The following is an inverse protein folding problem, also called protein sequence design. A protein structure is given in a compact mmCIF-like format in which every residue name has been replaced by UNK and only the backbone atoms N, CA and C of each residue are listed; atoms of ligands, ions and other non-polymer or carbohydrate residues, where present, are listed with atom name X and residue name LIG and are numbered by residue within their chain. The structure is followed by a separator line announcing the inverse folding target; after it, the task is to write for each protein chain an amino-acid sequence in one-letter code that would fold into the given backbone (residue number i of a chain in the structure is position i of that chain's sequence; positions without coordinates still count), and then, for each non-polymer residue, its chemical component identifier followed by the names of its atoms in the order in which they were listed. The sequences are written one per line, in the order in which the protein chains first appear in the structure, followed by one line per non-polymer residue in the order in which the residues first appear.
data_IF_842109507054
#
_entry.id   IF_842109507054
#
_cell.length_a   1.000
_cell.length_b   1.000
_cell.length_c   1.000
_cell.angle_alpha   90.00
_cell.angle_beta   90.00
_cell.angle_gamma   90.00
#
_symmetry.space_group_name_H-M   'P 1'
#
loop_
_entity.id
_entity.type
_entity.pdbx_description
1 polymer ?
#
# COMPACT_ATOMS: atom_id res chain seq x y z
N UNK A 1 5.86 6.77 27.88
CA UNK A 1 6.71 6.12 28.34
C UNK A 1 7.61 5.09 27.05
N UNK A 2 8.64 5.72 26.41
CA UNK A 2 9.51 5.04 25.06
C UNK A 2 9.96 3.71 25.58
N UNK A 3 10.08 2.79 25.41
CA UNK A 3 10.95 1.27 25.52
C UNK A 3 11.30 0.69 24.25
N UNK A 4 12.09 1.28 23.29
CA UNK A 4 12.03 0.21 21.92
C UNK A 4 13.12 0.14 21.01
N UNK A 5 14.40 0.51 22.34
CA UNK A 5 15.57 0.40 21.66
C UNK A 5 16.55 -0.36 22.83
N UNK A 6 16.02 -1.98 22.35
CA UNK A 6 17.44 -2.91 22.83
C UNK A 6 17.00 -3.96 22.62
N UNK A 7 17.87 -4.30 21.09
CA UNK A 7 18.21 -5.68 21.32
C UNK A 7 18.70 -6.27 19.79
N UNK A 8 19.74 -5.42 19.45
CA UNK A 8 20.98 -5.93 18.22
C UNK A 8 21.85 -6.97 18.21
N UNK A 9 21.03 -8.36 18.96
CA UNK A 9 21.73 -9.82 18.51
C UNK A 9 21.89 -10.19 17.08
N UNK A 10 23.14 -10.64 16.84
CA UNK A 10 23.63 -11.19 15.66
C UNK A 10 22.80 -12.51 15.63
N UNK A 11 21.45 -12.83 14.79
CA UNK A 11 20.78 -13.47 14.85
C UNK A 11 21.42 -13.94 13.47
N UNK A 12 21.47 -15.13 13.01
CA UNK A 12 22.65 -16.11 12.11
C UNK A 12 21.10 -16.67 11.73
N UNK A 13 20.68 -16.62 10.46
CA UNK A 13 18.99 -17.49 10.05
C UNK A 13 18.34 -16.09 10.02
N UNK A 14 17.67 -15.41 9.39
CA UNK A 14 16.84 -14.26 9.49
C UNK A 14 15.73 -15.40 9.29
N UNK A 15 14.82 -15.52 10.16
CA UNK A 15 13.49 -16.11 10.07
C UNK A 15 12.71 -14.70 9.37
N UNK A 16 12.04 -14.79 8.37
CA UNK A 16 11.61 -13.96 7.79
C UNK A 16 10.07 -13.67 8.68
N UNK A 17 9.70 -13.16 9.73
CA UNK A 17 8.80 -12.97 10.65
C UNK A 17 7.93 -11.77 9.85
N UNK A 18 6.32 -12.42 9.53
CA UNK A 18 5.69 -10.76 8.53
C UNK A 18 4.46 -11.12 10.05
N UNK A 19 4.19 -9.97 10.51
CA UNK A 19 2.65 -9.75 11.07
C UNK A 19 1.91 -8.32 10.23
N UNK A 20 0.60 -9.10 10.09
CA UNK A 20 -0.39 -8.60 9.57
C UNK A 20 -1.60 -8.08 9.96
N UNK A 21 -1.46 -6.88 10.56
CA UNK A 21 -3.12 -6.22 11.07
C UNK A 21 -3.98 -6.05 9.77
N UNK A 22 -5.65 -6.33 10.27
CA UNK A 22 -6.33 -6.01 9.35
C UNK A 22 -7.59 -5.01 9.62
N UNK A 23 -7.79 -4.11 9.08
CA UNK A 23 -8.46 -3.11 9.62
C UNK A 23 -9.86 -2.94 8.19
N UNK A 24 -11.11 -2.58 8.75
CA UNK A 24 -11.90 -1.93 7.52
C UNK A 24 -11.90 -0.49 7.83
N UNK A 25 -11.80 0.11 6.81
CA UNK A 25 -11.85 1.22 6.16
C UNK A 25 -12.78 2.09 5.36
N UNK A 26 -13.66 2.97 5.65
CA UNK A 26 -13.94 3.64 4.56
C UNK A 26 -12.94 4.36 3.83
N UNK A 27 -13.77 4.27 2.21
CA UNK A 27 -12.83 4.43 1.03
C UNK A 27 -12.37 5.85 1.18
N UNK A 28 -13.35 6.46 1.83
CA UNK A 28 -12.95 8.24 1.66
C UNK A 28 -11.25 8.29 2.54
N UNK A 29 -11.87 8.04 4.21
CA UNK A 29 -10.82 7.50 5.01
C UNK A 29 -9.28 7.02 4.37
N UNK A 30 -9.28 6.21 3.70
CA UNK A 30 -7.91 5.67 2.56
C UNK A 30 -7.52 7.24 1.98
N UNK A 31 -8.57 7.28 1.25
CA UNK A 31 -7.92 8.48 0.11
C UNK A 31 -7.63 9.69 0.73
N UNK A 32 -8.01 9.87 1.87
CA UNK A 32 -7.63 11.21 2.96
C UNK A 32 -6.60 10.63 3.49
N UNK A 33 -6.02 9.74 3.83
CA UNK A 33 -4.55 9.76 4.26
C UNK A 33 -3.49 9.40 3.39
N UNK A 34 -3.95 8.43 1.98
CA UNK A 34 -2.66 8.53 1.54
C UNK A 34 -2.42 9.32 0.65
N UNK A 35 -2.84 10.66 0.34
CA UNK A 35 -2.30 12.08 0.01
C UNK A 35 -1.44 12.63 0.85
N UNK A 36 -1.31 12.11 2.40
CA UNK A 36 -0.23 12.79 3.48
C UNK A 36 0.77 11.69 3.40
N UNK A 37 1.31 10.59 2.11
CA UNK A 37 2.31 9.71 2.94
C UNK A 37 3.01 10.01 2.07
N UNK A 38 3.68 10.78 0.91
CA UNK A 38 4.25 11.36 0.43
C UNK A 38 5.00 10.54 -0.28
N UNK A 39 6.18 9.97 -0.54
CA UNK A 39 6.47 8.92 -1.22
C UNK A 39 6.38 7.43 -1.03
N UNK A 40 6.04 6.65 -2.08
CA UNK A 40 5.89 5.16 -1.46
C UNK A 40 5.83 5.00 -3.58
N UNK A 41 6.05 3.22 -2.80
CA UNK A 41 6.13 1.74 -3.82
C UNK A 41 4.52 1.82 -3.92
N UNK A 42 4.14 1.97 -5.08
CA UNK A 42 2.61 1.63 -5.97
C UNK A 42 2.95 0.29 -6.33
N UNK A 43 2.52 -1.16 -5.94
CA UNK A 43 1.91 -1.77 -6.91
C UNK A 43 0.48 -2.62 -7.06
N UNK A 44 0.14 -2.46 -8.10
CA UNK A 44 -1.35 -2.66 -8.93
C UNK A 44 -0.86 -3.37 -10.29
N UNK A 45 -1.91 -4.64 -10.56
CA UNK A 45 -1.97 -5.06 -11.79
C UNK A 45 -2.86 -3.86 -12.89
N UNK A 46 -2.54 -4.31 -13.92
CA UNK A 46 -3.52 -3.16 -14.95
C UNK A 46 -4.78 -4.14 -14.83
N UNK A 47 -6.06 -2.92 -14.95
CA UNK A 47 -7.38 -3.43 -14.71
C UNK A 47 -7.61 -4.02 -15.94
N UNK A 48 -8.00 -5.41 -16.37
CA UNK A 48 -8.15 -6.01 -17.22
C UNK A 48 -10.04 -5.85 -17.19
N UNK A 49 -10.27 -4.39 -17.89
CA UNK A 49 -11.15 -4.84 -18.82
C UNK A 49 -12.80 -4.97 -17.97
N UNK A 50 -13.00 -6.00 -17.06
CA UNK A 50 -13.85 -5.88 -16.53
C UNK A 50 -14.42 -5.72 -15.14
N UNK A 51 -13.61 -5.24 -14.00
CA UNK A 51 -13.80 -5.21 -12.80
C UNK A 51 -14.19 -3.89 -12.12
N UNK A 52 -14.67 -2.74 -12.79
CA UNK A 52 -15.51 -1.26 -12.32
C UNK A 52 -17.03 -1.49 -12.19
N UNK A 53 -17.48 -2.42 -12.29
CA UNK A 53 -18.86 -3.06 -11.79
C UNK A 53 -19.34 -2.37 -10.53
N UNK A 54 -18.22 -2.13 -9.66
CA UNK A 54 -18.39 -1.93 -8.23
C UNK A 54 -18.91 -0.80 -8.50
N UNK A 55 -19.86 -0.08 -7.54
CA UNK A 55 -20.44 1.66 -7.63
C UNK A 55 -19.59 2.25 -7.33
N UNK A 56 -18.30 3.35 -7.52
CA UNK A 56 -17.47 4.19 -7.31
C UNK A 56 -18.01 4.46 -5.49
N UNK A 57 -16.94 4.37 -4.59
CA UNK A 57 -17.33 4.51 -3.30
C UNK A 57 -17.99 5.71 -3.07
N UNK A 58 -18.66 6.13 -2.80
CA UNK A 58 -19.81 6.79 -2.94
C UNK A 58 -19.15 8.43 -2.72
N UNK A 59 -18.97 9.01 -3.66
CA UNK A 59 -18.40 10.31 -3.83
C UNK A 59 -16.48 10.62 -4.00
N UNK A 60 -15.80 9.17 -4.15
CA UNK A 60 -14.86 8.65 -4.34
C UNK A 60 -14.34 8.64 -6.13
N UNK A 61 -13.65 9.31 -6.21
CA UNK A 61 -13.09 9.23 -7.65
C UNK A 61 -11.37 9.67 -8.05
N UNK A 62 -10.87 8.73 -8.92
CA UNK A 62 -9.62 8.90 -9.31
C UNK A 62 -8.95 9.51 -10.93
N UNK A 63 -7.88 10.23 -10.51
CA UNK A 63 -7.55 11.00 -12.04
C UNK A 63 -6.69 9.98 -12.86
N UNK A 64 -6.30 8.80 -12.29
CA UNK A 64 -5.81 7.61 -13.40
C UNK A 64 -6.25 5.94 -13.50
N UNK A 65 -6.44 5.39 -14.34
CA UNK A 65 -6.50 4.53 -14.58
C UNK A 65 -5.62 3.11 -13.53
N UNK A 66 -4.65 3.89 -13.69
CA UNK A 66 -3.68 2.81 -12.68
C UNK A 66 -3.93 2.57 -10.93
N UNK A 67 -4.60 3.99 -10.70
CA UNK A 67 -5.16 3.86 -9.32
C UNK A 67 -6.66 3.21 -9.00
N UNK A 68 -7.03 3.16 -9.80
CA UNK A 68 -8.93 2.65 -9.98
C UNK A 68 -8.90 1.08 -9.03
N UNK A 69 -7.88 0.47 -8.92
CA UNK A 69 -8.07 -0.72 -7.97
C UNK A 69 -8.21 -0.62 -6.31
N UNK A 70 -7.77 1.18 -6.33
CA UNK A 70 -7.71 1.48 -4.78
C UNK A 70 -9.56 1.96 -4.82
N UNK A 71 -10.64 2.23 -5.39
CA UNK A 71 -11.99 2.12 -5.14
C UNK A 71 -12.12 1.35 -4.92
N UNK A 72 -12.06 -0.19 -5.56
CA UNK A 72 -13.02 -1.26 -5.05
C UNK A 72 -12.47 -1.67 -3.81
N UNK A 73 -11.12 -1.29 -2.92
CA UNK A 73 -10.28 -1.59 -1.69
C UNK A 73 -11.71 -1.76 -0.54
N UNK A 74 -11.94 -2.71 0.45
CA UNK A 74 -12.66 -2.25 1.36
C UNK A 74 -11.69 -2.68 2.60
N UNK A 75 -10.96 -3.27 2.70
CA UNK A 75 -9.77 -3.71 3.84
C UNK A 75 -8.77 -3.30 3.62
N UNK A 76 -8.05 -3.09 4.60
CA UNK A 76 -6.51 -3.63 4.99
C UNK A 76 -6.08 -3.87 5.17
N UNK A 77 -4.94 -4.58 4.83
CA UNK A 77 -3.74 -5.31 6.09
C UNK A 77 -2.65 -4.54 5.50
N UNK A 78 -2.17 -4.34 7.23
CA UNK A 78 -1.16 -3.62 7.52
C UNK A 78 -0.34 -4.88 7.58
N UNK A 79 1.03 -4.99 6.76
CA UNK A 79 1.98 -5.72 7.12
C UNK A 79 3.11 -5.39 7.35
N UNK A 80 4.03 -5.66 8.62
CA UNK A 80 5.30 -5.38 8.81
C UNK A 80 6.02 -7.00 8.56
N UNK A 81 7.00 -7.31 7.76
CA UNK A 81 8.08 -7.97 7.63
C UNK A 81 9.35 -7.77 8.10
N UNK A 82 10.61 -8.17 8.64
CA UNK A 82 11.70 -8.53 8.50
C UNK A 82 12.41 -9.31 8.14
N UNK A 83 12.91 -8.96 6.54
CA UNK A 83 13.59 -9.75 5.56
C UNK A 83 15.30 -9.36 6.00
N UNK A 84 15.92 -10.06 5.62
CA UNK A 84 17.38 -9.63 5.51
C UNK A 84 18.03 -8.73 5.31
N UNK A 85 17.06 -7.67 4.26
CA UNK A 85 17.83 -6.18 3.68
C UNK A 85 16.96 -5.16 4.68
N UNK A 86 16.29 -5.96 5.92
CA UNK A 86 15.93 -4.81 6.50
C UNK A 86 14.52 -4.90 7.06
N UNK A 87 13.59 -4.28 7.78
CA UNK A 87 12.23 -4.19 8.04
C UNK A 87 11.53 -3.55 6.78
N UNK A 88 10.23 -4.30 6.49
CA UNK A 88 9.53 -3.74 5.34
C UNK A 88 8.19 -3.48 5.84
N UNK A 89 7.38 -2.52 5.35
CA UNK A 89 5.81 -2.38 5.74
C UNK A 89 5.03 -1.96 4.25
N UNK A 90 4.19 -2.36 4.56
CA UNK A 90 3.12 -2.29 3.46
C UNK A 90 1.72 -1.97 3.63
N UNK A 91 0.82 -1.75 2.71
CA UNK A 91 -0.40 -1.91 3.38
C UNK A 91 -0.79 -2.92 1.58
N UNK A 92 -1.65 -3.79 2.18
CA UNK A 92 -2.55 -4.43 0.94
C UNK A 92 -3.80 -3.92 1.16
N UNK A 93 -4.17 -3.63 -0.24
CA UNK A 93 -5.96 -2.91 -0.33
C UNK A 93 -6.51 -3.94 -0.65
N UNK A 94 -7.57 -4.39 0.13
CA UNK A 94 -8.24 -5.83 -0.37
C UNK A 94 -9.54 -5.27 -1.20
N UNK A 95 -10.58 -6.05 -1.81
CA UNK A 95 -11.85 -5.67 -2.45
C UNK A 95 -12.93 -6.36 -1.15
N UNK A 96 -13.95 -6.35 -1.14
CA UNK A 96 -14.95 -6.78 -0.11
C UNK A 96 -14.70 -8.37 -0.89
N UNK A 97 -14.38 -9.03 -1.55
CA UNK A 97 -14.33 -10.67 -2.06
C UNK A 97 -13.07 -11.10 -1.48
N UNK A 98 -12.44 -10.50 -1.09
CA UNK A 98 -11.26 -10.58 -0.25
C UNK A 98 -9.83 -11.07 -1.44
N UNK A 99 -9.85 -10.61 -2.12
CA UNK A 99 -8.96 -10.28 -3.51
C UNK A 99 -7.82 -9.07 -3.26
N UNK A 100 -6.62 -9.59 -3.17
CA UNK A 100 -5.62 -8.16 -2.99
C UNK A 100 -5.84 -7.19 -4.67
N UNK A 101 -6.29 -6.09 -4.24
CA UNK A 101 -6.28 -5.08 -5.68
C UNK A 101 -5.23 -3.84 -5.74
N UNK A 102 -4.63 -3.41 -4.60
CA UNK A 102 -3.29 -2.66 -4.76
C UNK A 102 -2.45 -3.02 -3.25
N UNK A 103 -1.29 -3.16 -3.78
CA UNK A 103 -0.03 -3.02 -2.35
C UNK A 103 0.59 -1.74 -2.08
N UNK A 104 0.79 -1.42 -1.77
CA UNK A 104 1.58 -0.36 -1.29
C UNK A 104 2.74 -0.23 0.12
N UNK A 105 4.07 -0.06 -0.85
CA UNK A 105 5.02 -0.04 0.46
C UNK A 105 5.59 1.14 0.87
N UNK A 106 5.93 1.42 2.07
CA UNK A 106 6.98 2.52 2.79
C UNK A 106 7.85 2.67 2.44
N UNK A 107 8.09 3.88 2.00
CA UNK A 107 9.80 3.78 1.86
C UNK A 107 10.39 5.32 2.91
N UNK A 108 11.91 4.53 2.55
CA UNK A 108 12.18 6.00 3.45
C UNK A 108 12.35 6.95 3.55
N UNK A 109 11.32 7.47 2.59
CA UNK A 109 10.88 9.16 2.56
C UNK A 109 9.64 9.23 2.65
N UNK A 110 8.95 8.06 3.41
CA UNK A 110 7.27 7.95 3.53
C UNK A 110 6.88 9.32 4.80
N UNK A 111 5.95 9.67 5.00
CA UNK A 111 6.00 10.54 6.13
C UNK A 111 4.96 9.06 6.95
N UNK A 112 6.15 8.61 8.18
CA UNK A 112 5.43 7.75 9.27
C UNK A 112 4.68 8.42 10.41
N UNK A 113 3.97 9.13 10.26
CA UNK A 113 3.24 9.98 11.02
C UNK A 113 2.19 9.97 10.85
N UNK A 114 1.70 10.56 9.30
CA UNK A 114 0.81 10.43 8.21
C UNK A 114 0.34 8.68 8.30
N UNK A 115 1.55 7.90 7.95
CA UNK A 115 0.98 6.52 8.24
C UNK A 115 0.38 6.04 9.34
N UNK A 116 0.77 6.05 10.84
CA UNK A 116 -0.09 6.14 11.33
C UNK A 116 -1.67 6.55 12.37
N UNK A 117 -1.45 7.92 11.59
CA UNK A 117 -2.53 8.65 11.59
C UNK A 117 -3.64 8.00 10.61
N UNK A 118 -3.39 7.36 9.25
CA UNK A 118 -4.13 7.13 8.67
C UNK A 118 -4.85 5.92 9.06
N UNK A 119 -4.58 5.05 10.34
CA UNK A 119 -5.16 4.04 10.87
C UNK A 119 -6.00 4.11 12.04
N UNK A 120 -5.94 5.65 12.84
CA UNK A 120 -6.13 5.90 13.82
C UNK A 120 -7.51 5.54 14.47
N UNK A 121 -8.68 5.98 13.56
CA UNK A 121 -10.02 5.59 13.30
C UNK A 121 -10.27 4.00 12.84
N UNK A 122 -9.55 3.47 12.17
CA UNK A 122 -10.08 2.40 11.45
C UNK A 122 -9.98 1.19 12.57
N UNK A 123 -10.93 -0.12 12.23
CA UNK A 123 -11.50 -0.64 13.15
C UNK A 123 -11.20 -2.17 12.76
N UNK A 124 -10.40 -2.82 13.67
CA UNK A 124 -9.62 -4.22 13.81
C UNK A 124 -10.66 -4.73 13.24
N UNK A 125 -10.34 -5.70 12.39
CA UNK A 125 -11.00 -6.76 11.76
C UNK A 125 -10.30 -8.42 11.92
N UNK A 126 -11.14 -9.28 11.93
CA UNK A 126 -10.63 -11.15 11.51
C UNK A 126 -10.45 -10.85 10.08
N UNK A 127 -8.75 -11.46 10.20
CA UNK A 127 -8.14 -11.50 8.48
C UNK A 127 -9.50 -11.92 7.48
N UNK A 128 -9.77 -11.39 6.67
CA UNK A 128 -10.76 -11.82 5.41
C UNK A 128 -10.24 -13.53 5.13
N UNK A 129 -10.91 -13.78 4.75
CA UNK A 129 -10.93 -15.22 3.78
C UNK A 129 -10.15 -14.79 2.71
N UNK A 130 -8.71 -14.19 2.80
CA UNK A 130 -7.78 -13.40 1.66
C UNK A 130 -7.44 -14.91 0.51
N UNK A 131 -7.50 -14.33 -0.85
CA UNK A 131 -6.62 -14.66 -1.83
C UNK A 131 -5.07 -13.94 -1.40
N UNK A 132 -3.90 -14.93 -1.02
CA UNK A 132 -2.69 -14.24 -0.64
C UNK A 132 -2.21 -13.68 -2.51
N UNK A 133 -1.89 -12.89 -2.59
CA UNK A 133 -1.50 -11.81 -3.85
C UNK A 133 -0.63 -13.32 -4.44
N UNK A 134 -1.17 -14.38 -5.61
CA UNK A 134 -0.54 -15.38 -6.39
C UNK A 134 0.58 -14.53 -7.24
N UNK A 135 1.69 -15.11 -7.48
CA UNK A 135 2.69 -15.13 -8.20
C UNK A 135 2.22 -14.40 -9.48
N UNK A 136 1.09 -14.42 -10.15
CA UNK A 136 0.58 -14.34 -11.49
C UNK A 136 0.00 -12.63 -11.04
N UNK A 137 -0.78 -12.21 -10.28
CA UNK A 137 -1.15 -10.97 -9.49
C UNK A 137 0.60 -9.78 -9.18
N UNK A 138 1.45 -10.45 -8.79
CA UNK A 138 2.47 -9.96 -8.29
C UNK A 138 3.52 -9.54 -10.13
N UNK A 139 3.09 -10.81 -10.89
CA UNK A 139 4.25 -10.80 -11.86
C UNK A 139 3.45 -9.63 -13.57
N UNK A 140 1.89 -9.45 -13.33
CA UNK A 140 1.60 -8.66 -13.89
C UNK A 140 1.36 -7.04 -13.41
N UNK A 141 1.66 -7.19 -12.10
CA UNK A 141 1.51 -6.06 -10.87
C UNK A 141 2.81 -4.48 -11.51
N UNK A 142 2.63 -3.42 -11.93
CA UNK A 142 3.75 -2.93 -12.19
C UNK A 142 4.31 -1.75 -10.83
N UNK A 143 5.17 -1.58 -10.29
CA UNK A 143 5.96 -0.99 -9.58
C UNK A 143 6.00 0.34 -9.75
N UNK A 144 5.45 1.19 -9.10
CA UNK A 144 5.64 2.99 -9.06
C UNK A 144 6.36 3.50 -7.89
N UNK A 145 6.71 4.32 -8.14
CA UNK A 145 6.82 5.19 -6.91
C UNK A 145 6.89 6.69 -7.24
N UNK A 146 5.26 6.83 -6.42
CA UNK A 146 4.63 7.90 -6.97
C UNK A 146 4.24 8.38 -5.46
N UNK A 147 3.47 9.32 -5.61
CA UNK A 147 3.16 10.19 -4.47
C UNK A 147 1.72 10.39 -4.63
N UNK A 148 0.53 10.00 -3.30
CA UNK A 148 -0.39 10.50 -3.78
C UNK A 148 -0.87 11.71 -3.78
N UNK A 149 -1.92 12.43 -4.60
CA UNK A 149 -2.32 13.87 -4.20
C UNK A 149 -3.76 13.69 -3.72
N UNK A 150 -4.61 14.11 -3.30
CA UNK A 150 -5.80 14.58 -2.59
C UNK A 150 -6.32 15.78 -3.79
N UNK A 151 -7.36 15.65 -4.13
CA UNK A 151 -8.34 17.05 -4.44
C UNK A 151 -9.96 16.67 -4.20
N UNK A 152 -10.75 18.40 -3.50
CA UNK A 152 -11.84 18.01 -3.44
C UNK A 152 -12.56 18.68 -4.39
N UNK A 153 -13.88 17.98 -5.43
CA UNK A 153 -14.09 18.73 -6.45
C UNK A 153 -15.97 18.05 -5.90
N UNK A 154 -16.72 19.31 -6.21
CA UNK A 154 -17.57 19.01 -5.70
C UNK A 154 -18.97 18.04 -4.98
N UNK A 155 -18.65 17.64 -4.02
CA UNK A 155 -18.70 16.59 -3.30
C UNK A 155 -17.76 15.69 -3.43
N UNK A 156 -17.19 15.47 -4.57
CA UNK A 156 -16.13 13.88 -4.45
C UNK A 156 -15.01 14.33 -3.57
N UNK A 157 -14.60 13.23 -3.11
CA UNK A 157 -12.54 13.53 -3.38
C UNK A 157 -11.89 12.23 -4.11
N UNK A 158 -11.08 13.09 -4.86
CA UNK A 158 -10.40 12.86 -5.67
C UNK A 158 -8.60 12.66 -5.58
N UNK A 159 -8.48 11.20 -5.63
CA UNK A 159 -7.25 10.56 -5.76
C UNK A 159 -6.57 10.63 -7.02
N UNK A 160 -5.16 11.27 -7.40
CA UNK A 160 -4.59 11.59 -8.26
C UNK A 160 -3.10 10.81 -7.83
N UNK A 161 -2.07 10.53 -8.71
CA UNK A 161 -0.58 10.34 -8.51
C UNK A 161 0.54 11.14 -8.91
N UNK A 162 1.40 11.41 -8.56
CA UNK A 162 2.34 12.19 -9.57
C UNK A 162 3.61 11.29 -9.20
N UNK A 163 4.63 10.94 -9.69
CA UNK A 163 5.61 11.10 -9.80
C UNK A 163 6.39 11.06 -8.41
N UNK A 164 7.09 10.43 -7.58
CA UNK A 164 7.71 11.06 -6.48
C UNK A 164 9.17 10.92 -6.21
N UNK A 165 9.47 12.77 -5.99
CA UNK A 165 10.97 13.04 -5.91
C UNK A 165 11.26 12.41 -4.74
N UNK A 166 11.65 11.19 -4.45
CA UNK A 166 12.57 10.00 -3.07
C UNK A 166 14.09 10.38 -3.27
N UNK A 167 14.51 10.41 -2.16
CA UNK A 167 15.85 10.06 -1.74
C UNK A 167 16.91 9.09 -2.70
N UNK A 168 18.28 8.89 -2.80
CA UNK A 168 18.67 7.84 -3.48
C UNK A 168 18.67 6.81 -3.17
N UNK A 169 18.36 6.82 -1.15
CA UNK A 169 18.52 5.46 -0.53
C UNK A 169 16.83 4.93 -0.95
N UNK A 170 15.80 5.89 -0.88
CA UNK A 170 14.91 5.53 -1.26
C UNK A 170 14.43 4.49 -2.54
N UNK A 171 14.86 5.30 -3.48
CA UNK A 171 15.31 4.52 -5.23
C UNK A 171 16.00 3.16 -4.65
N UNK A 172 16.92 2.97 -4.08
CA UNK A 172 17.51 1.86 -3.58
C UNK A 172 16.73 0.68 -2.88
N UNK A 173 15.96 1.72 -1.86
CA UNK A 173 14.94 0.22 -1.24
C UNK A 173 13.88 -0.05 -2.35
N UNK A 174 13.29 0.97 -3.04
CA UNK A 174 12.05 0.58 -4.28
C UNK A 174 12.72 -0.42 -4.94
N UNK A 175 14.14 -0.44 -5.48
CA UNK A 175 14.63 -1.30 -6.79
C UNK A 175 14.57 -2.93 -5.84
N UNK A 176 15.07 -2.37 -4.56
CA UNK A 176 15.26 -3.84 -4.25
C UNK A 176 13.92 -4.92 -3.46
N UNK A 177 12.99 -3.89 -3.18
CA UNK A 177 11.69 -4.60 -3.36
C UNK A 177 11.10 -4.99 -4.58
N UNK A 178 11.09 -4.05 -5.21
CA UNK A 178 10.29 -4.65 -6.91
C UNK A 178 11.39 -6.42 -7.38
N UNK A 179 12.46 -6.10 -6.95
CA UNK A 179 13.08 -7.57 -7.26
C UNK A 179 13.30 -8.63 -6.71
N UNK A 180 12.23 -8.20 -4.94
CA UNK A 180 12.21 -9.61 -4.20
C UNK A 180 11.25 -9.85 -4.44
N UNK A 181 10.36 -8.88 -5.22
CA UNK A 181 8.73 -9.62 -5.84
C UNK A 181 8.82 -9.60 -7.19
N UNK A 182 9.70 -9.74 -7.40
CA UNK A 182 9.93 -10.47 -8.97
C UNK A 182 8.76 -9.25 -10.04
N UNK A 183 9.13 -8.03 -9.80
CA UNK A 183 8.39 -6.93 -10.26
C UNK A 183 9.01 -6.05 -11.35
N UNK A 184 8.65 -5.65 -12.29
CA UNK A 184 9.24 -4.60 -13.28
C UNK A 184 8.90 -2.90 -12.74
N UNK A 185 10.27 -1.54 -12.13
CA UNK A 185 9.70 -0.78 -11.76
C UNK A 185 9.12 0.20 -13.25
N UNK A 186 7.91 0.60 -13.29
CA UNK A 186 7.91 1.73 -14.43
C UNK A 186 8.27 2.92 -13.84
N UNK A 187 9.05 3.69 -14.72
CA UNK A 187 9.62 5.22 -14.45
C UNK A 187 9.32 5.75 -15.13
#
# INVERSE_FOLDING_TARGET
MFGWLSSFGVLSRARTTSTTRWLALAPRTLFEGLGQLGGVLYLAPPLSGCALSAPAADGCLVESADLAPLLVARYVGLTCAITAEGPREWIDGVSAEGDTVARIYLLPDTDYLAWDGLFADASPIAAPARRSPNREWLRASRARVLTFTRRRMSGFTVLGARDACISTLGHGVARDIAMSESVGIAG
#
